data_IF_299492715971
#
_entry.id   IF_299492715971
#
_cell.length_a   1.000
_cell.length_b   1.000
_cell.length_c   1.000
_cell.angle_alpha   90.00
_cell.angle_beta   90.00
_cell.angle_gamma   90.00
#
_symmetry.space_group_name_H-M   'P 1'
#
loop_
_entity.id
_entity.type
_entity.pdbx_description
1 polymer ?
#
# COMPACT_ATOMS: atom_id res chain seq x y z
N UNK A 1 1.16 2.58 2.58
CA UNK A 1 0.26 2.44 1.11
C UNK A 1 0.23 1.96 0.00
N UNK A 2 -1.35 1.24 -0.28
CA UNK A 2 -1.09 0.43 -1.90
C UNK A 2 -1.14 1.32 -3.02
N UNK A 3 -0.06 1.08 -4.04
CA UNK A 3 -0.45 2.02 -5.40
C UNK A 3 -1.19 1.16 -6.48
N UNK A 4 -2.38 1.45 -7.04
CA UNK A 4 -3.42 0.76 -7.48
C UNK A 4 -3.23 1.50 -8.92
N UNK A 5 -2.94 0.27 -10.31
CA UNK A 5 -2.63 1.05 -11.75
C UNK A 5 -4.47 1.38 -12.15
N UNK A 6 -4.42 2.81 -12.39
CA UNK A 6 -5.63 3.09 -13.41
C UNK A 6 -6.32 1.98 -13.53
N UNK A 7 -5.54 1.22 -14.82
CA UNK A 7 -6.08 0.25 -16.02
C UNK A 7 -5.29 -1.23 -15.62
N UNK A 8 -5.22 -1.92 -16.74
CA UNK A 8 -4.29 -3.00 -16.54
C UNK A 8 -3.45 -3.04 -17.81
N UNK A 9 -3.58 -1.44 -18.42
CA UNK A 9 -2.18 -1.23 -19.23
C UNK A 9 -0.64 -1.21 -18.57
N UNK A 10 0.12 -1.63 -19.45
CA UNK A 10 1.65 -1.41 -19.34
C UNK A 10 1.78 -0.56 -18.61
N UNK A 11 1.59 0.95 -19.06
CA UNK A 11 1.97 2.35 -18.97
C UNK A 11 1.53 2.24 -17.53
N UNK A 12 0.18 2.07 -17.23
CA UNK A 12 -0.22 2.49 -15.89
C UNK A 12 0.43 1.34 -14.79
N UNK A 13 0.74 0.45 -15.13
CA UNK A 13 1.46 -0.74 -14.52
C UNK A 13 2.26 -0.20 -13.89
N UNK A 14 3.33 0.22 -14.75
CA UNK A 14 4.45 0.75 -14.74
C UNK A 14 4.64 2.07 -13.80
N UNK A 15 3.89 2.89 -14.25
CA UNK A 15 3.55 4.26 -13.27
C UNK A 15 3.20 4.11 -12.24
N UNK A 16 2.59 3.60 -11.55
CA UNK A 16 2.17 2.77 -10.19
C UNK A 16 3.38 1.92 -9.24
N UNK A 17 3.82 1.22 -10.39
CA UNK A 17 5.25 0.24 -9.78
C UNK A 17 6.43 1.17 -9.43
N UNK A 18 6.49 2.30 -10.01
CA UNK A 18 7.76 4.09 -10.09
C UNK A 18 6.97 4.42 -8.67
N UNK A 19 5.72 4.51 -8.40
CA UNK A 19 5.17 5.64 -7.16
C UNK A 19 5.53 4.19 -6.12
N UNK A 20 5.08 3.24 -5.90
CA UNK A 20 4.83 2.40 -5.17
C UNK A 20 6.63 2.08 -4.58
N UNK A 21 7.22 2.08 -5.26
CA UNK A 21 9.19 2.38 -4.83
C UNK A 21 9.72 3.67 -4.95
N UNK A 22 8.98 5.03 -5.13
CA UNK A 22 9.33 5.91 -4.62
C UNK A 22 9.68 6.10 -3.45
N UNK A 23 10.13 7.22 -2.76
CA UNK A 23 10.82 7.98 -1.63
C UNK A 23 10.07 9.41 -2.16
N UNK A 24 9.36 10.48 -1.05
CA UNK A 24 9.23 11.94 -1.29
C UNK A 24 9.59 12.37 -0.30
N UNK A 25 10.19 13.39 -0.25
CA UNK A 25 10.37 14.19 1.28
C UNK A 25 9.44 14.50 1.70
N UNK A 26 9.28 13.87 3.29
CA UNK A 26 8.22 14.47 4.32
C UNK A 26 6.81 13.26 4.42
N UNK A 27 6.92 12.01 3.22
CA UNK A 27 6.15 11.41 3.55
C UNK A 27 6.60 10.30 4.08
N UNK A 28 5.57 9.71 5.41
CA UNK A 28 5.83 8.92 6.32
C UNK A 28 5.50 7.35 5.28
N UNK A 29 4.72 7.66 4.34
CA UNK A 29 4.15 6.00 3.82
C UNK A 29 4.96 5.54 2.68
N UNK A 30 6.20 6.14 2.48
CA UNK A 30 7.38 5.53 1.78
C UNK A 30 7.53 4.01 1.93
N UNK A 31 6.98 2.87 1.45
CA UNK A 31 7.22 1.78 2.02
C UNK A 31 8.18 1.37 1.69
N UNK A 32 9.09 1.63 0.18
CA UNK A 32 10.36 0.97 -0.02
C UNK A 32 11.42 1.44 1.29
N UNK A 33 11.13 2.60 1.36
CA UNK A 33 12.29 3.48 2.78
C UNK A 33 12.34 2.49 4.33
N UNK A 34 11.27 1.69 4.52
CA UNK A 34 10.93 1.78 5.58
C UNK A 34 11.00 0.07 5.63
N UNK A 35 10.85 -0.70 4.09
CA UNK A 35 10.90 -2.26 3.61
C UNK A 35 12.16 -2.74 3.41
N UNK A 36 12.94 -2.11 2.80
CA UNK A 36 14.01 -2.29 2.01
C UNK A 36 15.23 -2.70 2.97
N UNK A 37 15.55 -1.66 4.24
CA UNK A 37 16.53 -2.05 4.72
C UNK A 37 16.79 -3.31 5.66
N UNK A 38 15.11 -4.18 5.92
CA UNK A 38 14.74 -4.63 6.77
C UNK A 38 15.39 -6.18 5.95
N UNK A 39 14.25 -6.23 4.48
CA UNK A 39 14.10 -7.23 3.32
C UNK A 39 15.35 -7.37 2.74
N UNK A 40 16.42 -6.40 2.06
CA UNK A 40 17.09 -6.25 1.12
C UNK A 40 18.33 -5.47 1.69
N UNK A 41 18.56 -5.31 2.99
CA UNK A 41 19.72 -4.78 3.34
C UNK A 41 20.49 -3.61 3.26
N UNK A 42 19.89 -2.47 2.54
CA UNK A 42 19.87 -1.14 1.97
C UNK A 42 18.92 -0.38 1.81
N UNK A 43 18.85 0.73 1.65
CA UNK A 43 18.00 1.93 1.62
C UNK A 43 17.92 2.14 -0.09
N UNK A 44 16.70 2.51 -0.42
CA UNK A 44 16.64 2.68 -1.56
C UNK A 44 17.59 3.89 -2.14
N UNK A 45 18.16 4.16 -3.66
CA UNK A 45 18.68 5.20 -4.29
C UNK A 45 18.20 6.55 -3.85
N UNK A 46 16.62 6.31 -4.30
CA UNK A 46 16.28 7.55 -4.59
C UNK A 46 15.63 8.15 -3.51
N UNK A 47 15.63 6.95 -2.48
CA UNK A 47 15.63 7.88 -0.84
C UNK A 47 16.66 8.25 0.04
N UNK A 48 17.69 7.67 -0.10
CA UNK A 48 19.38 8.15 0.02
C UNK A 48 19.64 9.54 -1.08
N UNK A 49 18.99 9.60 -1.82
CA UNK A 49 19.07 11.11 -2.90
C UNK A 49 18.26 12.33 -1.89
N UNK A 50 16.78 11.70 -1.79
CA UNK A 50 15.92 12.30 -1.30
C UNK A 50 16.38 13.11 0.22
N UNK A 51 16.99 12.27 0.94
CA UNK A 51 17.29 12.75 2.32
C UNK A 51 18.76 12.54 2.54
N UNK A 52 19.33 13.27 1.05
CA UNK A 52 20.82 13.25 1.22
C UNK A 52 21.20 13.86 2.52
N UNK A 53 20.84 15.56 2.81
CA UNK A 53 21.19 16.62 3.72
C UNK A 53 20.96 16.29 5.16
N UNK A 54 19.79 15.11 5.50
CA UNK A 54 19.56 14.63 6.43
C UNK A 54 20.03 13.54 7.19
N UNK A 55 20.25 12.50 6.09
CA UNK A 55 21.21 11.40 6.49
C UNK A 55 22.49 11.24 7.55
N UNK A 56 21.67 10.58 8.68
CA UNK A 56 23.13 10.55 9.68
C UNK A 56 23.90 9.56 9.09
N UNK A 57 25.48 9.63 9.35
CA UNK A 57 26.34 9.06 9.24
C UNK A 57 26.19 7.46 9.49
N UNK A 58 26.11 6.59 9.04
CA UNK A 58 25.76 4.96 9.59
C UNK A 58 27.15 3.94 8.59
N UNK A 59 27.32 3.06 9.52
CA UNK A 59 28.36 2.38 9.19
C UNK A 59 27.36 1.13 8.42
N UNK A 60 28.15 0.90 6.84
CA UNK A 60 27.59 -0.53 6.63
C UNK A 60 27.60 -1.93 7.41
N UNK A 61 27.71 -1.71 8.19
CA UNK A 61 27.89 -2.74 9.83
C UNK A 61 26.46 -3.12 9.90
N UNK A 62 25.62 -1.62 9.99
CA UNK A 62 24.40 -1.99 10.58
C UNK A 62 23.37 -2.78 9.87
N UNK A 63 23.59 -2.95 8.91
CA UNK A 63 22.86 -3.87 7.51
C UNK A 63 23.14 -5.19 8.44
N UNK A 64 23.99 -5.71 8.96
CA UNK A 64 24.48 -6.74 9.78
C UNK A 64 23.06 -7.21 11.18
N UNK A 65 22.88 -6.04 11.27
CA UNK A 65 21.97 -6.23 12.24
C UNK A 65 20.46 -5.80 11.77
N UNK A 66 20.44 -5.22 10.77
CA UNK A 66 18.85 -4.76 10.54
C UNK A 66 18.39 -5.89 9.45
N UNK A 67 19.10 -5.97 8.65
CA UNK A 67 19.01 -7.28 7.68
C UNK A 67 18.98 -9.09 8.29
N UNK A 68 18.00 -9.30 8.83
CA UNK A 68 17.77 -10.33 9.88
C UNK A 68 17.03 -11.42 8.50
N UNK A 69 16.81 -12.86 8.76
CA UNK A 69 16.13 -13.74 7.89
C UNK A 69 14.61 -13.48 8.52
N UNK A 70 13.67 -13.06 7.35
CA UNK A 70 12.38 -12.70 7.80
C UNK A 70 11.71 -13.91 7.38
N UNK A 71 10.53 -14.52 7.93
CA UNK A 71 9.71 -15.76 7.56
C UNK A 71 8.33 -14.94 6.15
N UNK A 72 8.10 -14.12 6.53
CA UNK A 72 6.94 -12.99 5.67
C UNK A 72 6.81 -11.85 6.28
N UNK A 73 6.34 -10.76 5.19
CA UNK A 73 6.17 -9.02 5.31
C UNK A 73 4.73 -9.22 6.02
N UNK A 74 4.57 -8.97 6.75
CA UNK A 74 3.30 -8.27 7.12
C UNK A 74 2.58 -6.47 6.93
N UNK A 75 1.19 -6.48 6.48
CA UNK A 75 0.76 -5.55 5.95
C UNK A 75 -0.14 -4.97 6.59
N UNK A 76 -0.40 -3.70 6.74
CA UNK A 76 -1.56 -3.37 7.41
C UNK A 76 -2.24 -2.36 6.03
N UNK A 77 -3.16 -3.08 5.12
CA UNK A 77 -4.17 -2.21 3.96
C UNK A 77 -5.36 -2.25 4.32
N UNK A 78 -5.69 -0.51 4.64
CA UNK A 78 -7.05 -0.52 4.52
C UNK A 78 -7.49 0.68 3.22
N UNK A 79 -6.25 1.10 2.37
CA UNK A 79 -6.97 2.09 1.10
C UNK A 79 -5.93 2.18 0.13
N UNK A 80 -5.94 2.39 -0.79
CA UNK A 80 -4.71 3.13 -1.75
C UNK A 80 -5.27 3.91 -2.88
N UNK A 81 -3.97 4.51 -3.42
CA UNK A 81 -4.09 5.42 -4.41
C UNK A 81 -3.80 5.06 -5.34
N UNK A 82 -5.24 5.39 -6.62
CA UNK A 82 -5.08 5.06 -8.04
C UNK A 82 -4.27 5.73 -8.83
N UNK A 83 -3.15 5.42 -9.86
CA UNK A 83 -2.16 6.15 -10.35
C UNK A 83 -2.43 5.65 -11.86
N UNK A 84 -2.35 6.65 -13.13
CA UNK A 84 -1.95 6.01 -14.00
C UNK A 84 -0.23 6.86 -14.73
N UNK A 85 -0.27 6.43 -16.05
CA UNK A 85 0.70 6.94 -16.53
C UNK A 85 0.08 8.32 -17.24
N UNK A 86 0.80 9.69 -17.21
CA UNK A 86 0.80 11.33 -17.82
C UNK A 86 0.92 11.00 -19.11
N UNK A 87 0.58 12.24 -19.59
CA UNK A 87 0.73 12.19 -21.20
C UNK A 87 2.47 11.98 -21.80
N UNK A 88 3.16 12.30 -20.70
CA UNK A 88 5.41 12.61 -20.35
C UNK A 88 5.24 11.21 -19.91
N UNK A 89 4.19 9.93 -19.99
CA UNK A 89 4.96 8.49 -19.02
C UNK A 89 5.04 8.87 -17.97
N UNK A 90 4.91 10.10 -17.01
CA UNK A 90 5.55 10.43 -15.42
C UNK A 90 3.82 9.75 -14.70
N UNK A 91 4.18 9.07 -14.07
CA UNK A 91 3.03 9.35 -12.55
C UNK A 91 1.80 10.23 -12.43
N UNK A 92 0.76 10.13 -13.11
CA UNK A 92 -0.12 11.32 -12.34
C UNK A 92 -0.90 10.59 -11.08
N UNK A 93 -1.35 11.17 -9.78
CA UNK A 93 -2.38 10.60 -9.31
C UNK A 93 -4.20 10.84 -9.86
N UNK A 94 -4.98 9.83 -9.64
CA UNK A 94 -6.46 9.76 -10.16
C UNK A 94 -7.03 10.08 -8.67
N UNK A 95 -7.72 11.33 -8.92
CA UNK A 95 -8.49 11.34 -7.89
C UNK A 95 -10.01 10.85 -7.59
N UNK A 96 -10.45 10.66 -6.49
CA UNK A 96 -11.78 9.68 -6.63
C UNK A 96 -12.77 10.94 -7.21
N UNK A 97 -13.59 9.98 -7.51
CA UNK A 97 -14.82 10.68 -8.46
C UNK A 97 -16.13 11.39 -7.34
N UNK A 98 -16.92 12.17 -7.21
CA UNK A 98 -17.39 12.84 -6.32
C UNK A 98 -18.27 11.85 -5.97
N UNK A 99 -18.65 11.69 -4.41
CA UNK A 99 -19.32 10.85 -4.13
C UNK A 99 -18.73 9.20 -3.53
N UNK A 100 -17.81 9.26 -3.94
CA UNK A 100 -17.03 8.18 -3.89
C UNK A 100 -16.78 7.23 -2.54
N UNK A 101 -17.04 5.82 -2.13
CA UNK A 101 -17.07 5.62 -0.86
C UNK A 101 -16.51 6.11 0.34
N UNK A 102 -16.05 6.34 1.40
CA UNK A 102 -15.39 7.06 2.55
C UNK A 102 -15.85 6.50 3.29
N UNK A 103 -14.92 5.88 4.17
CA UNK A 103 -14.98 5.59 5.98
C UNK A 103 -15.21 6.57 6.62
N UNK A 104 -15.77 6.75 7.85
CA UNK A 104 -15.94 7.42 8.88
C UNK A 104 -14.20 8.09 9.68
N UNK A 105 -13.53 7.85 8.94
CA UNK A 105 -11.98 8.82 8.66
C UNK A 105 -11.56 9.39 7.48
N UNK A 106 -12.91 9.46 6.54
CA UNK A 106 -12.51 9.88 5.71
C UNK A 106 -11.43 9.51 4.29
N UNK A 107 -11.41 7.89 4.95
CA UNK A 107 -10.85 6.86 3.85
C UNK A 107 -11.43 6.26 2.68
N UNK A 108 -10.81 6.66 1.26
CA UNK A 108 -11.58 6.01 0.33
C UNK A 108 -11.53 4.47 0.62
N UNK A 109 -12.99 3.97 -0.20
CA UNK A 109 -12.92 2.61 -0.30
C UNK A 109 -12.46 2.25 -1.16
N UNK A 110 -10.98 1.92 -1.39
CA UNK A 110 -10.76 1.41 -2.42
C UNK A 110 -10.25 -0.70 -2.38
N UNK A 111 -11.14 -1.06 -2.47
CA UNK A 111 -10.92 -2.58 -2.46
C UNK A 111 -9.76 -3.32 -3.46
N UNK A 112 -8.91 -2.41 -4.64
CA UNK A 112 -7.93 -3.24 -5.54
C UNK A 112 -6.63 -2.99 -4.55
N UNK A 113 -6.67 -1.92 -3.52
CA UNK A 113 -5.82 -1.81 -2.46
C UNK A 113 -5.05 -3.22 -1.60
N UNK A 114 -6.20 -4.25 -1.51
CA UNK A 114 -5.90 -5.35 -1.18
C UNK A 114 -5.31 -6.59 -2.52
N UNK A 115 -5.43 -6.42 -3.74
CA UNK A 115 -4.80 -7.00 -4.51
C UNK A 115 -3.25 -6.46 -4.92
N UNK A 116 -3.16 -4.78 -5.39
CA UNK A 116 -2.12 -4.51 -5.67
C UNK A 116 -1.08 -4.45 -4.12
N UNK A 117 -1.43 -4.30 -2.81
CA UNK A 117 -0.48 -4.07 -2.12
C UNK A 117 0.42 -5.03 -1.66
N UNK A 118 -0.24 -6.38 -1.81
CA UNK A 118 0.68 -7.58 -1.63
C UNK A 118 1.35 -8.44 -2.72
N UNK A 119 0.71 -8.04 -3.78
CA UNK A 119 1.42 -8.09 -5.16
C UNK A 119 2.76 -7.70 -5.41
N UNK A 120 2.40 -5.64 -4.85
CA UNK A 120 4.15 -5.02 -4.76
C UNK A 120 4.92 -5.89 -3.89
N UNK A 121 4.13 -6.06 -2.83
CA UNK A 121 5.49 -6.53 -1.66
C UNK A 121 5.96 -7.72 -2.15
N UNK A 122 5.03 -8.51 -2.51
CA UNK A 122 6.00 -9.76 -2.97
C UNK A 122 6.70 -10.00 -4.15
N UNK A 123 6.27 -9.21 -5.20
CA UNK A 123 7.00 -9.02 -6.34
C UNK A 123 8.20 -8.26 -5.48
N UNK A 124 8.40 -7.15 -5.22
CA UNK A 124 9.72 -6.53 -4.84
C UNK A 124 10.49 -7.09 -3.41
N UNK A 125 9.95 -8.01 -2.57
CA UNK A 125 10.81 -8.95 -1.69
C UNK A 125 11.14 -10.22 -1.90
N UNK A 126 10.69 -10.99 -2.93
CA UNK A 126 10.73 -12.25 -2.91
C UNK A 126 9.81 -12.69 -1.58
N UNK A 127 9.10 -12.42 -0.81
CA UNK A 127 9.07 -12.91 0.52
C UNK A 127 7.00 -13.13 0.70
N UNK A 128 7.15 -14.41 1.56
CA UNK A 128 5.27 -14.34 1.59
C UNK A 128 4.84 -13.16 2.25
N UNK A 129 3.25 -12.80 2.23
CA UNK A 129 2.74 -11.48 2.67
C UNK A 129 1.90 -12.33 3.38
N UNK A 130 1.44 -11.51 4.13
CA UNK A 130 0.35 -11.40 5.37
C UNK A 130 -0.28 -10.13 5.97
N UNK A 131 -1.66 -10.21 5.41
CA UNK A 131 -2.60 -9.02 5.72
C UNK A 131 -2.98 -9.20 6.79
N UNK A 132 -1.97 -8.02 8.06
CA UNK A 132 -1.97 -8.03 9.83
C UNK A 132 -3.05 -7.26 9.92
N UNK A 133 -3.54 -6.60 9.02
CA UNK A 133 -4.64 -5.37 9.26
C UNK A 133 -5.37 -5.20 8.23
N UNK A 134 -6.83 -5.11 7.97
CA UNK A 134 -7.31 -4.81 6.96
C UNK A 134 -9.30 -4.62 7.67
N UNK A 135 -10.28 -3.17 7.43
CA UNK A 135 -11.47 -3.14 8.15
C UNK A 135 -12.04 -1.76 7.60
N UNK A 136 -13.21 -1.58 7.94
CA UNK A 136 -13.72 -0.54 7.93
C UNK A 136 -14.01 0.50 9.27
N UNK A 137 -13.43 1.49 9.04
CA UNK A 137 -14.53 2.39 10.54
C UNK A 137 -16.16 2.79 10.08
N UNK A 138 -17.03 2.19 10.56
CA UNK A 138 -17.91 2.75 10.42
C UNK A 138 -18.88 3.55 11.54
N UNK A 139 -19.81 4.38 11.46
CA UNK A 139 -20.83 4.91 12.28
C UNK A 139 -21.54 3.86 12.69
N UNK A 140 -20.50 3.07 13.90
CA UNK A 140 -21.72 2.13 14.39
C UNK A 140 -22.66 2.75 15.70
N UNK A 141 -24.29 1.89 15.85
CA UNK A 141 -25.06 2.59 17.05
C UNK A 141 -25.84 0.97 17.01
N UNK A 142 -26.55 1.31 18.15
CA UNK A 142 -27.78 0.11 18.52
C UNK A 142 -28.29 0.45 18.30
N UNK A 143 -29.59 -0.13 16.73
CA UNK A 143 -30.81 0.07 16.53
C UNK A 143 -32.19 0.03 17.97
N UNK A 144 -33.18 0.29 17.65
CA UNK A 144 -33.90 0.39 18.74
C UNK A 144 -34.54 -1.05 18.80
N UNK A 145 -34.08 -2.30 17.95
CA UNK A 145 -34.28 -3.59 18.31
C UNK A 145 -33.16 -4.33 18.71
N UNK A 146 -32.17 -3.42 19.63
CA UNK A 146 -30.96 -3.58 20.07
C UNK A 146 -29.74 -4.62 19.63
N UNK A 147 -29.89 -4.46 17.96
CA UNK A 147 -28.64 -4.90 17.02
C UNK A 147 -27.99 -3.72 16.43
N UNK A 148 -26.52 -3.92 16.23
CA UNK A 148 -25.80 -3.79 15.15
C UNK A 148 -26.18 -4.00 13.90
N UNK A 149 -26.06 -2.75 12.78
CA UNK A 149 -26.27 -3.48 11.58
C UNK A 149 -25.24 -3.29 10.52
N UNK A 150 -24.20 -4.69 10.71
CA UNK A 150 -22.62 -4.61 9.29
C UNK A 150 -22.93 -4.52 8.33
N UNK A 151 -23.97 -4.50 7.39
CA UNK A 151 -24.20 -4.41 6.07
C UNK A 151 -22.90 -3.88 5.33
N UNK A 152 -22.74 -2.60 5.93
CA UNK A 152 -21.56 -2.45 5.04
C UNK A 152 -19.94 -2.91 5.44
N UNK A 153 -19.73 -3.06 6.63
CA UNK A 153 -18.57 -3.67 6.74
C UNK A 153 -18.41 -5.30 6.26
N UNK A 154 -19.81 -6.06 6.30
CA UNK A 154 -19.76 -6.92 5.23
C UNK A 154 -19.54 -7.35 4.28
N UNK A 155 -19.98 -6.22 3.26
CA UNK A 155 -20.03 -5.77 1.93
C UNK A 155 -18.50 -5.30 1.28
N UNK A 156 -17.86 -4.27 2.27
CA UNK A 156 -16.69 -3.78 2.20
C UNK A 156 -15.62 -5.17 2.57
N UNK A 157 -15.64 -5.97 3.19
CA UNK A 157 -14.37 -7.00 3.69
C UNK A 157 -14.90 -7.97 2.18
N UNK A 158 -16.20 -8.26 2.03
CA UNK A 158 -16.17 -9.43 0.43
C UNK A 158 -15.38 -8.70 -0.69
N UNK A 159 -15.95 -7.32 -0.90
CA UNK A 159 -14.76 -6.50 -1.61
C UNK A 159 -13.93 -6.79 -1.82
N UNK A 160 -12.91 -6.64 -0.66
CA UNK A 160 -11.47 -6.39 -0.07
C UNK A 160 -11.23 -8.12 -0.16
N UNK A 161 -12.32 -9.00 0.09
CA UNK A 161 -11.29 -10.45 -0.11
C UNK A 161 -11.02 -10.75 -1.21
N UNK A 162 -11.86 -10.53 -2.30
CA UNK A 162 -12.19 -10.84 -3.30
C UNK A 162 -11.11 -10.03 -4.61
N UNK A 163 -10.57 -9.18 -4.01
CA UNK A 163 -9.21 -8.49 -4.46
C UNK A 163 -8.11 -9.28 -4.17
N UNK A 164 -8.16 -9.65 -3.23
CA UNK A 164 -7.36 -10.61 -2.97
C UNK A 164 -6.80 -11.45 -3.30
N UNK A 165 -8.14 -12.37 -3.60
CA UNK A 165 -7.88 -13.88 -4.25
C UNK A 165 -7.12 -13.64 -5.41
N UNK A 166 -7.56 -12.16 -5.78
CA UNK A 166 -6.83 -11.86 -7.64
C UNK A 166 -5.41 -12.03 -7.03
N UNK A 167 -5.08 -11.12 -6.04
CA UNK A 167 -3.71 -11.33 -5.88
C UNK A 167 -3.04 -12.58 -5.67
N UNK A 168 -3.35 -13.77 -5.32
CA UNK A 168 -3.02 -14.76 -5.13
C UNK A 168 -2.97 -15.56 -6.31
N UNK A 169 -3.35 -14.86 -7.56
CA UNK A 169 -3.64 -15.73 -8.81
C UNK A 169 -2.63 -15.03 -9.52
N UNK A 170 -1.96 -13.54 -9.78
CA UNK A 170 -1.38 -12.71 -10.65
C UNK A 170 0.13 -13.31 -9.89
#
# INVERSE_FOLDING_TARGET
>A
QATIPATDSPEDYAAAEKVQKSVEFGNHFNNAWWFEPACLGHYPETGLKTYAEHMPEFPDSDFNTIKQPIDFVGLNIYQGGVVKAGADGEPEHVPHAVGHPITCFDWPVTPAALRWGPYWAHKHFGLPVVITENGLASMDWVGLDGRVRDGQRIDFTRQYLLELEKAIAD
#
